data_IF_701787652983
#
_entry.id   IF_701787652983
#
_cell.length_a   1.000
_cell.length_b   1.000
_cell.length_c   1.000
_cell.angle_alpha   90.00
_cell.angle_beta   90.00
_cell.angle_gamma   90.00
#
_symmetry.space_group_name_H-M   'P 1'
#
loop_
_entity.id
_entity.type
_entity.pdbx_description
1 polymer ?
#
# COMPACT_ATOMS: atom_id res chain seq x y z
N UNK A 1 -6.31 -29.27 3.22
CA UNK A 1 -6.95 -28.19 3.88
C UNK A 1 -6.91 -27.34 2.06
N UNK A 2 -7.83 -26.28 1.73
CA UNK A 2 -7.84 -25.57 0.48
C UNK A 2 -7.50 -24.43 0.46
N UNK A 3 -6.37 -24.59 -0.24
CA UNK A 3 -5.34 -23.06 -0.66
C UNK A 3 -6.47 -21.86 -0.43
N UNK A 4 -6.35 -21.12 0.61
CA UNK A 4 -7.07 -19.77 0.75
C UNK A 4 -6.66 -18.61 -0.56
N UNK A 5 -7.56 -17.68 -0.77
CA UNK A 5 -7.44 -16.86 -1.60
C UNK A 5 -7.19 -15.40 -0.18
N UNK A 6 -5.99 -14.47 -0.74
CA UNK A 6 -5.14 -12.90 -0.32
C UNK A 6 -5.42 -12.12 -1.29
N UNK A 7 -6.04 -11.24 -0.35
CA UNK A 7 -5.82 -9.69 -1.53
C UNK A 7 -4.89 -9.18 -0.40
N UNK A 8 -4.30 -8.38 -1.13
CA UNK A 8 -2.93 -7.50 -0.56
C UNK A 8 -3.49 -5.54 -1.37
N UNK A 9 -3.67 -5.51 -0.80
CA UNK A 9 -3.30 -3.44 -1.08
C UNK A 9 -2.19 -3.29 -0.88
N UNK A 10 -0.90 -3.07 -1.83
CA UNK A 10 0.34 -2.29 -1.69
C UNK A 10 0.54 -0.98 -1.68
N UNK A 11 -0.48 -0.34 -0.56
CA UNK A 11 -0.26 1.36 -0.71
C UNK A 11 0.61 2.26 -0.08
N UNK A 12 0.49 3.11 -0.26
CA UNK A 12 1.96 4.44 -0.26
C UNK A 12 1.98 4.43 1.50
N UNK A 13 0.65 4.67 2.13
CA UNK A 13 0.24 5.20 3.56
C UNK A 13 0.54 3.80 4.05
N UNK A 14 -0.71 3.25 3.65
CA UNK A 14 -0.96 1.79 4.64
C UNK A 14 -0.57 0.42 3.28
N UNK A 15 -0.53 -0.74 4.11
CA UNK A 15 -0.61 -2.28 3.47
C UNK A 15 -1.89 -2.63 4.08
N UNK A 16 -2.30 -3.29 3.12
CA UNK A 16 -3.63 -4.21 3.86
C UNK A 16 -4.06 -5.50 3.16
N UNK A 17 -3.67 -5.97 4.18
CA UNK A 17 -3.90 -8.03 3.54
C UNK A 17 -5.58 -8.62 3.83
N UNK A 18 -6.56 -8.97 3.02
CA UNK A 18 -7.39 -9.40 3.59
C UNK A 18 -7.33 -11.07 2.90
N UNK A 19 -7.73 -12.02 3.87
CA UNK A 19 -7.75 -13.06 3.67
C UNK A 19 -9.32 -14.02 3.58
N UNK A 20 -9.64 -14.51 2.23
CA UNK A 20 -11.66 -14.72 1.98
C UNK A 20 -11.81 -15.94 3.13
N UNK A 21 -12.59 -15.06 3.58
CA UNK A 21 -13.69 -15.79 5.00
C UNK A 21 -13.00 -15.55 6.18
N UNK A 22 -11.71 -14.78 6.39
CA UNK A 22 -11.41 -13.84 7.54
C UNK A 22 -11.59 -12.50 7.70
N UNK A 23 -11.89 -11.75 6.65
CA UNK A 23 -12.01 -10.36 6.40
C UNK A 23 -10.87 -9.80 5.97
N UNK A 24 -10.15 -8.65 6.68
CA UNK A 24 -9.01 -7.55 6.61
C UNK A 24 -8.25 -8.47 8.15
N UNK A 25 -7.11 -8.73 7.64
CA UNK A 25 -6.54 -9.61 8.81
C UNK A 25 -5.18 -8.91 9.11
N UNK A 26 -4.53 -8.16 8.32
CA UNK A 26 -3.72 -7.08 8.30
C UNK A 26 -3.82 -5.07 7.87
N UNK A 27 -4.11 -4.47 8.57
CA UNK A 27 -3.68 -3.03 8.46
C UNK A 27 -2.89 -2.38 9.08
N UNK A 28 -1.41 -2.07 8.37
CA UNK A 28 -0.50 -1.46 9.10
C UNK A 28 0.27 -0.10 8.09
N UNK A 29 0.98 0.90 8.56
CA UNK A 29 1.60 1.61 7.75
C UNK A 29 2.70 1.03 7.08
N UNK A 30 3.04 1.64 5.91
CA UNK A 30 3.89 1.48 4.88
C UNK A 30 5.62 1.81 5.08
N UNK A 31 5.63 1.45 6.56
CA UNK A 31 6.92 1.92 6.80
C UNK A 31 7.85 0.81 7.64
N UNK A 32 8.77 1.42 7.32
CA UNK A 32 10.26 0.04 7.96
C UNK A 32 11.21 0.73 8.77
N UNK A 33 11.68 0.10 10.12
CA UNK A 33 13.09 1.23 10.69
C UNK A 33 14.05 -0.22 10.49
N UNK A 34 15.03 0.62 9.87
CA UNK A 34 16.32 -0.33 9.80
C UNK A 34 17.83 0.29 10.50
N UNK A 35 18.40 -0.81 10.88
CA UNK A 35 19.66 0.00 11.20
C UNK A 35 20.71 -0.20 10.75
N UNK A 36 21.57 0.79 9.91
CA UNK A 36 22.12 0.94 8.39
C UNK A 36 23.60 0.60 8.93
N UNK A 37 23.97 0.27 10.11
CA UNK A 37 25.17 -0.19 10.47
C UNK A 37 24.91 -1.87 10.21
N UNK A 38 24.24 -2.83 11.14
CA UNK A 38 23.97 -3.61 10.57
C UNK A 38 23.29 -4.57 9.39
N UNK A 39 22.58 -2.85 8.95
CA UNK A 39 21.54 -3.37 7.80
C UNK A 39 20.65 -4.46 7.57
N UNK A 40 19.81 -4.19 8.87
CA UNK A 40 18.84 -5.21 9.30
C UNK A 40 17.62 -4.26 9.68
N UNK A 41 16.46 -4.94 9.71
CA UNK A 41 14.79 -4.54 9.56
C UNK A 41 14.87 -4.97 11.17
N UNK A 42 14.46 -3.95 12.10
CA UNK A 42 14.43 -3.32 13.42
C UNK A 42 12.80 -3.53 13.96
N UNK A 43 11.99 -2.39 12.68
CA UNK A 43 10.28 -2.39 12.94
C UNK A 43 9.92 -2.46 11.66
N UNK A 44 8.23 -2.57 11.56
CA UNK A 44 7.51 -2.32 10.42
C UNK A 44 6.48 -2.29 10.90
N UNK A 45 5.78 -1.36 10.04
CA UNK A 45 4.76 -0.70 10.45
C UNK A 45 4.03 -0.13 11.69
N UNK A 46 3.12 -0.38 12.83
CA UNK A 46 2.42 0.62 13.82
C UNK A 46 4.07 0.47 14.71
N UNK A 47 4.91 -0.65 15.02
CA UNK A 47 5.87 -0.25 15.72
C UNK A 47 6.54 0.40 15.03
N UNK A 48 7.08 0.42 13.43
CA UNK A 48 8.01 1.24 13.02
C UNK A 48 7.59 2.83 13.17
N UNK A 49 6.34 2.88 13.39
CA UNK A 49 5.24 4.41 13.49
C UNK A 49 5.86 4.80 14.77
N UNK A 50 6.03 4.11 15.70
CA UNK A 50 5.86 5.17 16.93
C UNK A 50 7.34 5.19 17.19
N UNK A 51 8.39 4.72 16.02
CA UNK A 51 9.57 5.42 16.37
C UNK A 51 9.90 6.68 15.09
N UNK A 52 9.12 7.41 14.65
CA UNK A 52 9.33 8.50 13.34
C UNK A 52 9.91 9.82 14.68
N UNK A 53 10.72 10.30 14.49
CA UNK A 53 11.35 11.15 15.12
C UNK A 53 12.21 10.98 16.54
N UNK A 54 12.25 9.79 16.75
CA UNK A 54 12.55 9.09 18.09
C UNK A 54 14.07 7.91 17.72
N UNK A 55 14.29 8.10 16.64
CA UNK A 55 15.39 7.10 16.47
C UNK A 55 16.50 8.35 16.17
N UNK A 56 18.05 7.41 16.52
CA UNK A 56 19.51 7.94 16.34
C UNK A 56 19.81 7.63 15.07
N UNK A 57 21.00 8.21 14.88
CA UNK A 57 21.48 8.64 13.70
C UNK A 57 21.81 7.35 12.65
N UNK A 58 21.96 6.43 13.24
CA UNK A 58 22.76 5.07 12.68
C UNK A 58 20.75 4.18 12.50
N UNK A 59 19.87 4.62 12.82
CA UNK A 59 18.62 4.35 12.81
C UNK A 59 17.83 4.96 11.69
N UNK A 60 17.32 4.36 10.53
CA UNK A 60 16.43 5.36 9.74
C UNK A 60 15.11 4.85 9.38
N UNK A 61 14.10 5.64 9.37
CA UNK A 61 13.15 5.14 8.61
C UNK A 61 12.88 5.60 7.62
N UNK A 62 12.05 4.01 6.88
CA UNK A 62 12.13 3.89 5.83
C UNK A 62 10.33 3.90 4.86
N UNK A 63 10.20 4.75 4.37
CA UNK A 63 8.90 4.74 3.56
C UNK A 63 8.90 4.17 1.81
N UNK A 64 9.20 2.64 1.89
CA UNK A 64 9.33 2.08 0.62
C UNK A 64 8.38 2.26 -0.68
N UNK A 65 7.71 2.79 -0.26
CA UNK A 65 6.68 3.05 -0.85
C UNK A 65 6.29 4.58 -0.78
N UNK A 66 6.44 4.97 -1.88
CA UNK A 66 6.17 7.06 -1.96
C UNK A 66 5.72 7.20 -3.44
N UNK A 67 5.11 7.82 -3.52
CA UNK A 67 3.53 8.39 -4.76
C UNK A 67 3.28 7.87 -6.06
N UNK A 68 2.72 6.26 -5.21
CA UNK A 68 2.43 5.29 -6.14
C UNK A 68 3.87 3.86 -6.28
N UNK A 69 4.72 4.49 -6.35
CA UNK A 69 5.83 4.24 -6.91
C UNK A 69 6.93 2.88 -5.62
N UNK A 70 7.78 2.34 -6.34
CA UNK A 70 8.45 1.37 -5.34
C UNK A 70 9.53 2.56 -5.39
N UNK A 71 9.89 2.90 -4.05
CA UNK A 71 10.89 3.87 -3.87
C UNK A 71 12.43 2.84 -3.31
N UNK A 72 12.00 1.71 -2.72
CA UNK A 72 12.79 0.90 -2.53
C UNK A 72 12.53 -0.73 -2.58
N UNK A 73 13.31 -1.13 -3.15
CA UNK A 73 12.54 -2.82 -4.01
C UNK A 73 13.09 -3.35 -2.85
N UNK A 74 14.39 -3.46 -2.49
CA UNK A 74 14.66 -4.47 -1.36
C UNK A 74 14.34 -4.35 0.15
N UNK A 75 13.31 -3.10 0.62
CA UNK A 75 12.68 -3.17 1.59
C UNK A 75 11.01 -3.72 1.34
N UNK A 76 10.73 -2.60 0.15
CA UNK A 76 9.41 -3.62 0.01
C UNK A 76 9.34 -5.01 -0.08
N UNK A 77 10.51 -5.67 -0.95
CA UNK A 77 10.34 -7.40 -0.87
C UNK A 77 10.82 -7.85 1.01
N UNK A 78 10.83 -7.07 1.66
CA UNK A 78 11.04 -7.52 3.10
C UNK A 78 9.64 -7.59 3.49
N UNK A 79 9.42 -6.41 3.52
CA UNK A 79 8.61 -6.14 3.84
C UNK A 79 7.43 -6.82 3.61
N UNK A 80 6.95 -7.25 2.53
CA UNK A 80 5.91 -8.27 2.09
C UNK A 80 6.34 -9.58 2.55
N UNK A 81 7.31 -9.94 2.45
CA UNK A 81 7.47 -10.96 3.14
C UNK A 81 7.21 -11.33 4.80
N UNK A 82 7.92 -10.42 5.34
CA UNK A 82 7.31 -10.08 6.15
C UNK A 82 5.72 -10.33 7.20
N UNK A 83 4.89 -9.89 6.33
CA UNK A 83 3.62 -9.75 6.47
C UNK A 83 2.83 -11.13 5.77
N UNK A 84 3.39 -11.47 4.27
CA UNK A 84 2.68 -12.60 4.67
C UNK A 84 3.00 -14.08 5.11
N UNK A 85 4.10 -14.12 5.70
CA UNK A 85 4.77 -14.80 6.69
C UNK A 85 3.66 -14.81 7.99
N UNK A 86 3.63 -13.51 8.71
CA UNK A 86 2.84 -13.08 9.44
C UNK A 86 1.88 -13.62 9.38
N UNK A 87 0.90 -12.89 8.63
CA UNK A 87 -0.60 -13.99 8.23
C UNK A 87 -0.51 -15.48 7.88
N UNK A 88 0.51 -15.72 7.42
CA UNK A 88 0.51 -17.31 7.35
C UNK A 88 0.21 -17.94 8.44
N UNK A 89 1.19 -17.45 9.32
CA UNK A 89 1.10 -17.97 10.68
C UNK A 89 -0.38 -18.07 11.39
N UNK A 90 -0.74 -17.06 11.28
CA UNK A 90 -1.98 -16.68 12.15
C UNK A 90 -3.14 -17.14 11.35
N UNK A 91 -3.04 -17.44 10.00
CA UNK A 91 -4.46 -18.11 9.46
C UNK A 91 -4.37 -19.36 9.00
N UNK A 92 -3.12 -20.19 9.33
CA UNK A 92 -2.86 -21.32 8.29
C UNK A 92 -2.53 -21.35 7.18
N UNK A 93 -2.46 -20.62 6.68
CA UNK A 93 -2.49 -20.75 5.43
C UNK A 93 -1.50 -21.55 4.75
N UNK A 94 -1.94 -22.53 3.98
CA UNK A 94 -1.27 -23.31 2.62
C UNK A 94 -0.77 -22.74 1.33
N UNK A 95 0.12 -22.00 1.08
CA UNK A 95 0.25 -22.02 -0.70
C UNK A 95 -1.06 -21.37 -0.89
N UNK A 96 -1.18 -19.83 -0.70
CA UNK A 96 -2.16 -18.99 -1.02
C UNK A 96 -2.30 -19.02 -2.36
N UNK A 97 -3.49 -18.40 -3.29
CA UNK A 97 -3.13 -17.81 -4.14
C UNK A 97 -3.07 -16.31 -4.03
N UNK A 98 -2.48 -15.43 -4.27
CA UNK A 98 -2.23 -14.00 -3.94
C UNK A 98 -2.71 -13.29 -5.45
N UNK A 99 -3.24 -12.11 -4.98
CA UNK A 99 -3.89 -10.61 -5.74
C UNK A 99 -3.09 -9.83 -5.22
N UNK A 100 -2.04 -8.77 -5.97
CA UNK A 100 -1.84 -7.78 -5.22
C UNK A 100 -2.39 -6.53 -6.18
N UNK A 101 -3.00 -5.60 -5.26
CA UNK A 101 -3.27 -4.36 -6.21
C UNK A 101 -1.80 -3.16 -6.18
N UNK A 102 -1.87 -2.72 -6.94
CA UNK A 102 -1.10 -1.58 -7.69
C UNK A 102 -1.47 -1.03 -8.58
N UNK A 103 -0.80 0.89 -8.22
CA UNK A 103 -0.90 1.93 -9.12
C UNK A 103 -1.43 1.15 -10.34
N UNK A 104 -1.51 2.40 -11.08
CA UNK A 104 -2.16 2.17 -12.63
C UNK A 104 -1.04 2.37 -13.43
N UNK A 105 0.34 2.95 -12.87
CA UNK A 105 1.15 3.77 -13.66
C UNK A 105 2.53 2.63 -13.15
N UNK A 106 2.52 1.68 -12.70
CA UNK A 106 3.47 0.67 -12.07
C UNK A 106 4.35 -0.02 -13.45
N UNK A 107 5.29 0.54 -13.76
CA UNK A 107 6.34 -0.83 -14.66
C UNK A 107 6.22 -2.41 -14.63
N UNK A 108 6.17 -2.69 -16.00
CA UNK A 108 6.46 -4.17 -16.17
C UNK A 108 7.85 -4.45 -15.20
N UNK A 109 8.78 -3.89 -14.99
CA UNK A 109 9.77 -4.12 -14.19
C UNK A 109 9.44 -4.40 -12.75
N UNK A 110 8.31 -3.62 -12.25
CA UNK A 110 8.04 -3.46 -10.86
C UNK A 110 7.27 -4.85 -10.74
N UNK A 111 6.17 -4.53 -11.84
CA UNK A 111 5.09 -6.11 -11.16
C UNK A 111 5.82 -6.76 -11.36
N UNK A 112 7.08 -7.20 -11.82
CA UNK A 112 7.85 -8.66 -12.32
C UNK A 112 8.10 -8.76 -10.68
N UNK A 113 8.84 -7.94 -10.28
CA UNK A 113 9.63 -7.95 -9.11
C UNK A 113 8.59 -8.17 -7.67
N UNK A 114 7.26 -7.42 -7.56
CA UNK A 114 6.41 -7.75 -6.69
C UNK A 114 5.92 -9.15 -7.06
N UNK A 115 5.77 -9.99 -8.23
CA UNK A 115 5.55 -11.13 -8.27
C UNK A 115 6.55 -12.12 -7.95
N UNK A 116 7.81 -12.04 -8.22
CA UNK A 116 8.73 -12.88 -7.36
C UNK A 116 8.54 -12.58 -6.03
N UNK A 117 8.58 -11.01 -5.33
CA UNK A 117 8.57 -11.44 -4.06
C UNK A 117 7.45 -12.18 -3.53
N UNK A 118 6.37 -12.41 -3.97
CA UNK A 118 5.42 -12.92 -3.30
C UNK A 118 5.35 -14.07 -3.78
N UNK A 119 6.09 -14.56 -4.53
CA UNK A 119 6.36 -16.19 -5.17
C UNK A 119 7.06 -16.79 -3.79
N UNK A 120 8.41 -16.26 -4.01
CA UNK A 120 9.36 -15.88 -2.96
C UNK A 120 8.88 -16.65 -1.19
N UNK A 121 7.59 -15.94 -0.66
CA UNK A 121 7.21 -16.44 0.24
C UNK A 121 6.24 -17.73 0.47
N UNK A 122 6.15 -18.27 -0.86
CA UNK A 122 5.41 -19.64 -0.99
C UNK A 122 3.91 -19.66 -1.25
N UNK A 123 3.73 -17.99 -1.87
CA UNK A 123 2.64 -18.22 -2.58
C UNK A 123 2.25 -19.56 -3.76
N UNK A 124 1.41 -20.50 -3.87
CA UNK A 124 0.83 -20.98 -4.76
C UNK A 124 0.57 -20.04 -6.61
N UNK A 125 0.02 -19.23 -6.56
CA UNK A 125 0.20 -18.25 -7.92
C UNK A 125 -0.17 -16.83 -7.13
N UNK A 126 0.30 -15.87 -8.63
CA UNK A 126 -0.09 -14.31 -7.90
C UNK A 126 -0.43 -14.02 -9.04
N UNK A 127 -1.25 -13.02 -8.70
CA UNK A 127 -1.64 -11.81 -9.88
C UNK A 127 -1.42 -10.27 -9.32
N UNK A 128 -1.60 -9.87 -9.85
CA UNK A 128 -1.54 -8.61 -10.17
C UNK A 128 -2.86 -7.73 -10.79
N UNK A 129 -3.33 -6.43 -10.13
CA UNK A 129 -4.32 -5.88 -10.83
C UNK A 129 -4.02 -4.42 -10.21
N UNK A 130 -5.05 -3.88 -11.17
CA UNK A 130 -4.57 -2.17 -10.72
C UNK A 130 -6.03 -1.52 -10.05
N UNK A 131 -5.55 -1.21 -8.75
CA UNK A 131 -6.28 -0.11 -7.98
C UNK A 131 -7.65 0.05 -8.29
N UNK A 132 -7.86 1.08 -8.88
CA UNK A 132 -9.04 1.34 -9.54
C UNK A 132 -10.09 0.50 -9.91
N UNK A 133 -9.36 -0.82 -10.71
CA UNK A 133 -10.46 -1.97 -10.71
C UNK A 133 -10.71 -2.49 -9.70
N UNK A 134 -10.27 -2.60 -8.51
CA UNK A 134 -10.19 -3.68 -7.34
C UNK A 134 -11.00 -2.70 -6.93
N UNK A 135 -11.02 -1.14 -6.75
CA UNK A 135 -11.58 -0.55 -5.88
C UNK A 135 -13.01 -0.70 -6.20
N UNK A 136 -13.28 -0.26 -7.31
CA UNK A 136 -14.96 -0.36 -8.09
C UNK A 136 -15.81 -1.66 -8.21
N UNK A 137 -14.78 -3.25 -7.77
CA UNK A 137 -15.61 -3.95 -7.54
C UNK A 137 -15.82 -3.85 -5.96
N UNK A 138 -15.02 -3.66 -5.00
CA UNK A 138 -15.26 -3.50 -3.58
C UNK A 138 -16.25 -2.43 -3.30
N UNK A 139 -16.47 -1.42 -3.95
CA UNK A 139 -17.11 -0.79 -3.69
C UNK A 139 -19.22 -0.88 -4.46
N UNK A 140 -18.72 -2.34 -5.34
CA UNK A 140 -20.01 -3.19 -5.53
C UNK A 140 -20.37 -2.66 -6.96
N UNK A 141 -19.60 -2.00 -7.77
CA UNK A 141 -20.28 -1.35 -8.91
C UNK A 141 -19.92 -2.38 -10.00
N UNK A 142 -20.96 -2.95 -10.66
CA UNK A 142 -20.88 -3.56 -11.77
C UNK A 142 -20.31 -3.48 -12.88
N UNK A 143 -19.16 -3.62 -13.17
CA UNK A 143 -18.08 -3.49 -14.36
C UNK A 143 -18.53 -3.90 -15.38
N UNK A 144 -18.57 -5.12 -15.33
CA UNK A 144 -19.47 -6.55 -15.96
C UNK A 144 -20.21 -5.78 -17.58
N UNK A 145 -20.74 -4.45 -16.98
CA UNK A 145 -22.16 -4.15 -17.92
C UNK A 145 -21.46 -3.13 -18.99
N UNK A 146 -21.48 -3.52 -20.26
CA UNK A 146 -21.50 -2.25 -21.20
C UNK A 146 -21.44 -0.23 -21.23
N UNK A 147 -21.54 -0.66 -20.03
CA UNK A 147 -21.83 1.21 -19.09
C UNK A 147 -20.47 1.35 -18.26
N UNK A 148 -19.98 3.16 -18.91
CA UNK A 148 -18.89 3.37 -18.65
C UNK A 148 -19.23 3.52 -16.62
N UNK A 149 -18.19 3.27 -16.43
CA UNK A 149 -18.44 3.69 -14.31
C UNK A 149 -16.91 4.15 -14.19
N UNK A 150 -17.17 5.57 -13.43
CA UNK A 150 -15.97 6.34 -13.03
C UNK A 150 -15.78 5.76 -11.85
N UNK A 151 -14.31 6.16 -11.20
CA UNK A 151 -14.10 5.41 -10.39
C UNK A 151 -12.80 6.57 -9.83
N UNK A 152 -12.70 7.34 -8.74
CA UNK A 152 -11.60 8.18 -8.00
C UNK A 152 -11.38 7.33 -7.04
N UNK A 153 -10.17 7.02 -7.05
CA UNK A 153 -9.53 6.28 -5.93
C UNK A 153 -8.44 7.00 -5.14
N UNK A 154 -8.51 7.72 -3.73
CA UNK A 154 -7.78 9.19 -3.41
C UNK A 154 -6.96 8.08 -2.07
N UNK A 155 -5.84 7.61 -2.44
CA UNK A 155 -4.35 7.17 -1.80
C UNK A 155 -3.97 7.98 -0.62
N UNK A 156 -2.76 7.19 -0.12
CA UNK A 156 -1.98 8.70 0.45
C UNK A 156 -1.34 9.24 -0.22
N UNK A 157 -0.40 8.66 -1.32
CA UNK A 157 0.04 8.86 -2.52
C UNK A 157 -0.15 9.59 -3.59
N UNK A 158 -1.00 8.45 -4.35
CA UNK A 158 -1.41 9.02 -5.77
C UNK A 158 -3.21 8.64 -5.35
N UNK A 159 -3.63 9.85 -6.36
CA UNK A 159 -5.24 9.57 -7.04
C UNK A 159 -5.55 9.05 -8.58
N UNK A 160 -5.96 7.66 -8.25
CA UNK A 160 -6.25 6.95 -9.22
C UNK A 160 -7.43 7.72 -10.34
N UNK A 161 -7.01 7.49 -11.45
CA UNK A 161 -9.04 7.84 -11.80
C UNK A 161 -9.11 7.12 -13.28
N UNK A 162 -10.06 6.28 -12.70
CA UNK A 162 -10.41 5.19 -14.04
C UNK A 162 -11.87 4.99 -14.37
N UNK A 163 -12.17 4.90 -15.79
CA UNK A 163 -13.12 4.78 -16.71
C UNK A 163 -13.19 3.14 -16.66
N UNK A 164 -14.70 2.35 -16.26
CA UNK A 164 -14.18 1.05 -16.41
C UNK A 164 -15.34 0.98 -17.14
N UNK A 165 -15.27 -0.09 -18.33
CA UNK A 165 -16.50 -0.42 -18.94
C UNK A 165 -16.30 -2.28 -19.18
N UNK A 166 -17.57 -3.37 -19.39
CA UNK A 166 -16.92 -4.38 -19.71
C UNK A 166 -16.19 -5.39 -19.36
N UNK A 167 -15.64 -5.03 -17.94
CA UNK A 167 -14.49 -5.90 -16.91
C UNK A 167 -13.29 -5.10 -17.36
N UNK A 168 -12.74 -3.96 -18.03
CA UNK A 168 -11.88 -3.12 -18.51
C UNK A 168 -11.94 -2.17 -18.08
N UNK A 169 -10.37 -1.50 -18.00
CA UNK A 169 -10.22 -0.22 -17.99
C UNK A 169 -10.31 0.36 -19.03
N UNK A 170 -11.12 1.35 -19.51
CA UNK A 170 -11.04 2.04 -20.40
C UNK A 170 -10.37 3.62 -20.73
N UNK A 171 -10.06 3.95 -20.02
CA UNK A 171 -9.40 5.30 -19.55
C UNK A 171 -8.76 5.24 -18.46
N UNK A 172 -7.41 5.48 -18.08
CA UNK A 172 -7.00 5.76 -16.32
C UNK A 172 -6.01 7.17 -16.46
N UNK A 173 -6.09 7.33 -15.30
CA UNK A 173 -4.65 8.44 -14.98
C UNK A 173 -4.82 8.60 -14.14
N UNK A 174 -3.32 8.88 -13.55
CA UNK A 174 -2.70 9.01 -11.86
C UNK A 174 -2.13 9.94 -11.82
N UNK A 175 -2.80 10.67 -10.44
CA UNK A 175 -2.06 12.08 -9.99
C UNK A 175 -1.23 11.72 -8.84
N UNK A 176 -0.21 12.04 -8.54
CA UNK A 176 0.79 12.05 -7.69
C UNK A 176 0.45 13.52 -6.57
N UNK A 177 -1.08 13.50 -6.47
CA UNK A 177 -1.33 14.51 -5.43
C UNK A 177 -2.72 13.47 -4.99
N UNK A 178 -2.79 13.58 -3.59
CA UNK A 178 -3.13 12.89 -2.74
C UNK A 178 -3.07 13.41 -0.76
N UNK A 179 -3.68 12.42 -0.24
CA UNK A 179 -3.68 12.58 1.38
C UNK A 179 -2.03 12.80 1.89
N UNK A 180 -0.88 12.66 1.67
CA UNK A 180 0.01 13.16 2.27
C UNK A 180 0.65 14.91 1.86
N UNK A 181 -0.07 14.95 0.35
CA UNK A 181 0.18 16.30 0.03
C UNK A 181 -1.10 17.09 0.52
N UNK A 182 -2.22 16.96 0.52
CA UNK A 182 -3.74 17.72 1.46
C UNK A 182 -2.79 17.65 2.99
N UNK A 183 -2.07 16.92 3.22
CA UNK A 183 -1.55 17.00 4.93
C UNK A 183 -0.40 17.61 5.12
N UNK A 184 0.64 18.08 4.26
CA UNK A 184 1.48 19.11 3.53
C UNK A 184 0.80 20.49 3.53
N UNK A 185 -0.01 20.92 3.12
CA UNK A 185 -1.09 21.78 2.63
C UNK A 185 -1.73 22.51 3.42
N UNK A 186 -1.87 21.38 4.83
CA UNK A 186 -2.60 22.06 6.12
C UNK A 186 -1.23 22.72 6.90
N UNK A 187 -0.32 21.55 6.84
CA UNK A 187 0.62 21.92 7.60
C UNK A 187 1.36 23.61 7.35
N UNK A 188 2.00 23.49 6.36
CA UNK A 188 2.05 24.73 5.57
C UNK A 188 1.00 26.44 5.97
N UNK A 189 -0.08 25.96 5.74
CA UNK A 189 -1.32 26.97 5.44
C UNK A 189 -1.42 27.61 7.16
N UNK A 190 -1.02 26.17 8.14
CA UNK A 190 -1.10 26.71 9.85
C UNK A 190 -0.03 27.65 10.16
N UNK A 191 0.98 27.17 9.36
CA UNK A 191 2.77 27.88 9.91
C UNK A 191 2.21 29.53 8.61
N UNK A 192 1.66 29.81 7.81
CA UNK A 192 1.95 30.72 7.47
C UNK A 192 1.20 31.71 7.92
N UNK A 193 -0.30 31.13 8.22
CA UNK A 193 -1.39 31.82 8.75
C UNK A 193 -1.07 32.40 9.96
N UNK A 194 -0.91 31.38 10.98
CA UNK A 194 -1.00 31.40 12.47
C UNK A 194 0.42 31.26 13.39
N UNK A 195 1.76 31.13 12.10
CA UNK A 195 2.90 31.23 12.60
C UNK A 195 3.19 30.43 13.84
N UNK A 196 2.86 29.38 13.21
CA UNK A 196 2.61 27.84 14.33
C UNK A 196 3.23 26.65 13.47
N UNK A 197 3.92 26.00 14.64
CA UNK A 197 4.62 24.70 13.62
C UNK A 197 3.89 23.42 14.28
N UNK A 198 3.04 22.57 13.12
CA UNK A 198 2.47 21.28 13.77
C UNK A 198 2.88 20.56 13.17
N UNK A 199 3.32 19.08 13.35
CA UNK A 199 3.75 18.18 13.21
C UNK A 199 2.38 17.08 12.58
N UNK A 200 2.83 16.14 11.65
CA UNK A 200 2.35 15.17 11.07
C UNK A 200 0.99 14.93 11.54
N UNK A 201 1.32 13.96 12.90
CA UNK A 201 0.27 13.89 13.92
C UNK A 201 -0.74 14.58 14.35
N UNK A 202 0.10 15.94 14.66
CA UNK A 202 -1.05 16.79 15.04
C UNK A 202 -2.24 17.39 14.09
N UNK A 203 -1.62 17.12 12.71
CA UNK A 203 -2.53 17.85 12.18
C UNK A 203 -3.69 16.90 11.08
N UNK A 204 -3.18 15.23 11.71
CA UNK A 204 -4.75 14.37 11.34
C UNK A 204 -5.50 14.82 12.46
N UNK A 205 -5.50 15.03 13.60
CA UNK A 205 -6.21 15.29 14.31
C UNK A 205 -7.29 16.86 13.73
N UNK A 206 -6.63 17.63 13.16
CA UNK A 206 -7.68 18.73 12.82
C UNK A 206 -8.50 18.37 11.14
N UNK A 207 -8.57 16.66 10.64
CA UNK A 207 -9.53 16.29 9.97
C UNK A 207 -10.69 15.72 10.81
#
# INVERSE_FOLDING_TARGET
MLAKDVGIDLGTANILIYVKGEGIVLNEPSIVVVDTNENKVIAMGNEAKEMIGKTPENIKVIKPLKDGVIADFEITELMLNNYIKRVKAKSLLTRPRVLICCPSNITEVEKSAIIEAAERTGARKVFIEEEPKVAAIGAGIKIKNPTGNMVIDIGGGTTDIAVLSMNNIVISSSLRIAGNTFDQDIINYIREKYQVLIGEEQQKTLK
#
